data_IF_416328300927
#
_entry.id   IF_416328300927
#
_cell.length_a   1.000
_cell.length_b   1.000
_cell.length_c   1.000
_cell.angle_alpha   90.00
_cell.angle_beta   90.00
_cell.angle_gamma   90.00
#
_symmetry.space_group_name_H-M   'P 1'
#
loop_
_entity.id
_entity.type
_entity.pdbx_description
1 polymer ?
#
# COMPACT_ATOMS: atom_id res chain seq x y z
N UNK A 1 -25.26 -9.00 -13.05
CA UNK A 1 -24.39 -8.46 -13.97
C UNK A 1 -24.54 -7.55 -14.84
N UNK A 2 -23.41 -6.98 -14.25
CA UNK A 2 -22.72 -5.58 -14.84
C UNK A 2 -22.04 -5.53 -15.88
N UNK A 3 -21.96 -5.64 -16.89
CA UNK A 3 -20.73 -5.32 -18.19
C UNK A 3 -20.72 -3.92 -18.31
N UNK A 4 -19.26 -4.11 -18.81
CA UNK A 4 -18.27 -2.72 -19.45
C UNK A 4 -18.30 -1.64 -18.62
N UNK A 5 -17.89 -1.70 -16.81
CA UNK A 5 -18.65 -0.43 -16.38
C UNK A 5 -17.26 -0.21 -15.70
N UNK A 6 -17.10 0.95 -15.85
CA UNK A 6 -15.87 2.13 -15.96
C UNK A 6 -15.82 2.53 -14.55
N UNK A 7 -16.41 2.01 -13.47
CA UNK A 7 -16.11 2.99 -11.96
C UNK A 7 -14.67 3.32 -11.76
N UNK A 8 -14.05 1.82 -11.43
CA UNK A 8 -13.14 1.72 -10.82
C UNK A 8 -11.81 1.84 -12.25
N UNK A 9 -12.36 0.64 -12.78
CA UNK A 9 -11.51 -0.19 -14.00
C UNK A 9 -12.03 -0.62 -14.68
N UNK A 10 -11.99 -1.19 -16.02
CA UNK A 10 -12.56 -1.27 -17.17
C UNK A 10 -13.38 -2.98 -16.33
N UNK A 11 -14.54 -3.17 -16.60
CA UNK A 11 -15.07 -4.44 -15.96
C UNK A 11 -16.07 -4.94 -15.93
N UNK A 12 -16.11 -6.33 -16.07
CA UNK A 12 -17.15 -7.26 -15.88
C UNK A 12 -17.79 -7.87 -14.56
N UNK A 13 -19.13 -7.46 -13.56
CA UNK A 13 -19.38 -8.11 -12.31
C UNK A 13 -19.98 -9.51 -12.72
N UNK A 14 -20.20 -10.19 -12.39
CA UNK A 14 -21.18 -11.28 -11.97
C UNK A 14 -21.20 -12.20 -11.04
N UNK A 15 -22.11 -12.92 -10.67
CA UNK A 15 -22.47 -13.92 -9.96
C UNK A 15 -22.59 -15.33 -10.72
N UNK A 16 -21.87 -16.43 -10.17
CA UNK A 16 -21.78 -17.59 -10.90
C UNK A 16 -23.32 -18.60 -10.26
N UNK A 17 -23.28 -19.48 -10.77
CA UNK A 17 -24.82 -20.57 -10.83
C UNK A 17 -24.64 -21.22 -8.75
N UNK A 18 -23.64 -20.76 -8.68
CA UNK A 18 -23.06 -21.75 -7.44
C UNK A 18 -22.90 -20.34 -6.24
N UNK A 19 -23.61 -18.81 -6.77
CA UNK A 19 -23.45 -17.75 -5.50
C UNK A 19 -22.29 -16.94 -5.14
N UNK A 20 -20.78 -17.86 -6.16
CA UNK A 20 -19.67 -16.83 -6.08
C UNK A 20 -19.64 -15.75 -7.00
N UNK A 21 -18.87 -14.22 -6.27
CA UNK A 21 -19.68 -13.14 -7.05
C UNK A 21 -18.22 -13.16 -7.83
N UNK A 22 -18.11 -13.33 -8.90
CA UNK A 22 -16.98 -12.59 -10.21
C UNK A 22 -16.72 -11.37 -10.04
N UNK A 23 -15.61 -10.45 -10.48
CA UNK A 23 -14.93 -9.24 -11.23
C UNK A 23 -14.27 -9.79 -12.08
N UNK A 24 -14.23 -9.58 -13.41
CA UNK A 24 -13.42 -9.49 -14.79
C UNK A 24 -12.70 -8.13 -15.29
N UNK A 25 -11.67 -7.96 -14.29
CA UNK A 25 -10.97 -6.80 -14.72
C UNK A 25 -10.07 -6.77 -16.20
N UNK A 26 -10.67 -5.76 -17.41
CA UNK A 26 -9.91 -5.77 -18.72
C UNK A 26 -8.80 -4.70 -18.39
N UNK A 27 -6.82 -5.30 -18.69
CA UNK A 27 -6.07 -4.48 -18.46
C UNK A 27 -5.10 -4.78 -20.15
N UNK A 28 -4.76 -3.62 -20.71
CA UNK A 28 -3.68 -3.51 -21.68
C UNK A 28 -2.54 -4.07 -21.36
N UNK A 29 -1.96 -5.27 -21.98
CA UNK A 29 -0.85 -6.33 -21.10
C UNK A 29 0.59 -5.05 -21.77
N UNK A 30 0.28 -4.06 -22.94
CA UNK A 30 0.91 -3.01 -22.96
C UNK A 30 1.79 -2.06 -22.17
N UNK A 31 0.12 -1.67 -21.83
CA UNK A 31 0.15 -0.52 -20.67
C UNK A 31 0.73 -1.37 -19.21
N UNK A 32 0.46 -2.38 -18.98
CA UNK A 32 0.97 -3.13 -18.18
C UNK A 32 2.44 -3.12 -17.85
N UNK A 33 3.10 -3.81 -18.90
CA UNK A 33 4.31 -3.81 -19.09
C UNK A 33 5.10 -2.61 -18.58
N UNK A 34 4.40 -1.55 -19.17
CA UNK A 34 4.91 -0.21 -19.39
C UNK A 34 5.05 0.42 -17.73
N UNK A 35 4.19 -0.04 -16.96
CA UNK A 35 3.87 0.09 -15.58
C UNK A 35 4.90 -0.66 -14.46
N UNK A 36 5.18 -1.68 -15.21
CA UNK A 36 5.94 -2.29 -14.22
C UNK A 36 7.18 -2.42 -14.29
N UNK A 37 7.64 -1.74 -15.98
CA UNK A 37 8.89 -1.41 -16.53
C UNK A 37 9.62 -0.10 -15.52
N UNK A 38 8.24 0.54 -15.55
CA UNK A 38 8.79 1.84 -14.80
C UNK A 38 9.21 1.60 -13.47
N UNK A 39 8.01 1.00 -12.32
CA UNK A 39 8.81 0.13 -11.50
C UNK A 39 9.97 -0.69 -11.08
N UNK A 40 9.85 -1.70 -11.56
CA UNK A 40 10.65 -2.83 -11.27
C UNK A 40 12.01 -2.54 -11.94
N UNK A 41 11.84 -1.99 -13.33
CA UNK A 41 13.04 -1.33 -14.10
C UNK A 41 13.97 -0.29 -13.87
N UNK A 42 13.11 0.56 -13.58
CA UNK A 42 13.66 2.20 -13.69
C UNK A 42 13.50 2.72 -12.35
N UNK A 43 13.22 1.75 -11.28
CA UNK A 43 12.63 2.26 -9.93
C UNK A 43 12.13 3.30 -9.28
N UNK A 44 11.20 3.65 -9.80
CA UNK A 44 10.16 4.44 -9.85
C UNK A 44 8.93 4.17 -8.68
N UNK A 45 9.53 5.34 -7.35
CA UNK A 45 8.09 4.83 -6.39
C UNK A 45 6.93 5.41 -6.80
N UNK A 46 6.02 5.55 -6.22
CA UNK A 46 4.67 5.97 -6.26
C UNK A 46 4.05 6.75 -5.39
N UNK A 47 3.49 7.00 -4.62
CA UNK A 47 2.46 7.70 -3.70
C UNK A 47 2.56 6.60 -2.57
N UNK A 48 1.68 5.34 -3.15
CA UNK A 48 1.68 4.38 -2.43
C UNK A 48 1.08 3.07 -3.29
N UNK A 49 1.24 1.84 -3.02
CA UNK A 49 1.09 0.68 -3.74
C UNK A 49 2.27 0.28 -4.59
N UNK A 50 2.98 0.80 -4.13
CA UNK A 50 3.90 1.04 -5.65
C UNK A 50 4.43 -0.52 -6.41
N UNK A 51 4.40 -1.60 -5.82
CA UNK A 51 4.88 -3.20 -5.70
C UNK A 51 3.39 -3.95 -6.26
N UNK A 52 2.31 -3.06 -6.07
CA UNK A 52 1.29 -3.60 -5.92
C UNK A 52 0.67 -4.37 -7.09
N UNK A 53 1.07 -4.33 -8.33
CA UNK A 53 0.78 -4.61 -9.59
C UNK A 53 1.49 -5.19 -9.95
N UNK A 54 3.20 -5.56 -9.59
CA UNK A 54 4.41 -6.61 -9.59
C UNK A 54 3.66 -8.07 -8.44
N UNK A 55 3.60 -7.43 -7.42
CA UNK A 55 2.71 -8.41 -6.72
C UNK A 55 1.95 -9.21 -7.37
N UNK A 56 1.04 -8.59 -8.01
CA UNK A 56 -0.26 -9.13 -8.78
C UNK A 56 0.14 -10.04 -10.19
N UNK A 57 1.26 -9.62 -10.58
CA UNK A 57 1.91 -10.20 -11.99
C UNK A 57 2.26 -11.80 -11.32
N UNK A 58 3.20 -11.44 -10.30
CA UNK A 58 3.88 -12.81 -9.81
C UNK A 58 2.81 -13.88 -8.79
N UNK A 59 2.05 -13.07 -7.97
CA UNK A 59 1.01 -14.34 -8.05
C UNK A 59 -0.37 -14.62 -8.33
N UNK A 60 -0.58 -14.54 -9.55
CA UNK A 60 -1.53 -14.71 -10.73
C UNK A 60 -1.33 -15.93 -11.46
N UNK A 61 -2.65 -17.01 -11.18
CA UNK A 61 -2.71 -17.86 -11.36
C UNK A 61 -2.57 -17.52 -13.16
N UNK A 62 -2.01 -18.33 -14.16
CA UNK A 62 -2.64 -17.98 -15.73
C UNK A 62 -3.39 -19.50 -15.64
N UNK A 63 -4.61 -19.06 -16.07
CA UNK A 63 -5.92 -19.57 -16.53
C UNK A 63 -5.80 -20.02 -18.17
N UNK A 64 -5.44 -19.63 -18.66
CA UNK A 64 -5.56 -19.19 -20.37
C UNK A 64 -4.27 -18.20 -20.72
N UNK A 65 -3.49 -18.46 -21.63
CA UNK A 65 -2.33 -17.59 -22.32
C UNK A 65 -1.69 -18.43 -23.38
N UNK A 66 -2.72 -17.75 -24.64
CA UNK A 66 -2.75 -18.33 -25.90
C UNK A 66 -1.24 -18.31 -26.46
N UNK A 67 -1.18 -16.95 -26.16
CA UNK A 67 0.44 -16.83 -27.14
C UNK A 67 1.90 -16.70 -26.08
N UNK A 68 1.58 -17.10 -24.96
CA UNK A 68 2.14 -16.98 -23.70
C UNK A 68 3.08 -15.70 -23.49
N UNK A 69 2.12 -14.35 -24.01
CA UNK A 69 2.41 -13.24 -23.43
C UNK A 69 2.75 -12.70 -21.94
N UNK A 70 1.48 -13.54 -21.21
CA UNK A 70 1.39 -13.50 -19.25
C UNK A 70 2.82 -13.94 -18.90
N UNK A 71 2.64 -15.69 -19.48
CA UNK A 71 4.09 -16.06 -18.98
C UNK A 71 5.46 -15.47 -18.93
N UNK A 72 5.53 -15.02 -19.96
CA UNK A 72 6.63 -14.14 -20.37
C UNK A 72 6.86 -12.58 -19.76
N UNK A 73 5.72 -12.05 -19.31
CA UNK A 73 6.58 -11.32 -18.43
C UNK A 73 6.20 -11.42 -16.99
N UNK A 74 5.64 -12.96 -16.27
CA UNK A 74 6.16 -13.46 -15.36
C UNK A 74 7.25 -13.37 -14.69
N UNK A 75 8.14 -14.15 -16.19
CA UNK A 75 9.78 -14.82 -16.22
C UNK A 75 10.40 -12.98 -16.23
N UNK A 76 9.59 -12.15 -16.98
CA UNK A 76 10.77 -10.72 -17.09
C UNK A 76 10.70 -10.15 -16.01
N UNK A 77 9.36 -10.17 -14.82
CA UNK A 77 10.00 -9.54 -13.90
C UNK A 77 9.51 -10.70 -12.70
N UNK A 78 10.31 -11.67 -12.62
CA UNK A 78 10.90 -12.55 -11.70
C UNK A 78 12.38 -12.14 -11.13
N UNK A 79 12.26 -11.04 -10.54
CA UNK A 79 13.50 -10.34 -9.92
C UNK A 79 13.63 -10.45 -8.81
N UNK A 80 14.85 -10.81 -7.80
CA UNK A 80 14.79 -10.12 -6.37
C UNK A 80 14.57 -8.38 -7.05
N UNK A 81 13.97 -8.40 -5.30
CA UNK A 81 13.98 -6.93 -4.95
C UNK A 81 14.78 -6.02 -4.96
N UNK A 82 14.78 -4.88 -5.82
CA UNK A 82 16.21 -4.43 -6.51
C UNK A 82 15.89 -3.34 -5.17
N UNK A 83 17.50 -2.95 -4.76
CA UNK A 83 17.87 -2.42 -3.49
C UNK A 83 17.70 -0.53 -3.75
N UNK A 84 18.08 -0.38 -5.20
CA UNK A 84 17.13 1.36 -5.44
C UNK A 84 16.00 1.72 -5.38
N UNK A 85 14.88 0.74 -5.93
CA UNK A 85 13.64 0.98 -5.78
C UNK A 85 13.44 0.85 -4.15
N UNK A 86 13.86 0.22 -3.56
CA UNK A 86 13.77 -0.21 -1.99
C UNK A 86 13.96 1.55 -1.14
N UNK A 87 15.05 1.91 -1.85
CA UNK A 87 15.53 3.01 -1.38
C UNK A 87 14.72 4.51 -1.78
N UNK A 88 14.45 4.12 -2.77
CA UNK A 88 13.61 5.08 -2.95
C UNK A 88 11.93 5.26 -3.03
N UNK A 89 11.45 4.12 -2.14
CA UNK A 89 10.04 3.82 -1.92
C UNK A 89 10.43 4.63 -0.58
N UNK A 90 11.05 3.87 0.29
CA UNK A 90 11.68 4.58 1.73
C UNK A 90 11.70 5.81 1.56
N UNK A 91 12.51 6.35 1.03
CA UNK A 91 12.88 7.98 0.59
C UNK A 91 11.29 8.62 0.58
N UNK A 92 10.88 8.45 -0.63
CA UNK A 92 9.69 9.19 -0.83
C UNK A 92 8.56 8.99 0.08
N UNK A 93 8.15 7.65 0.74
CA UNK A 93 7.28 7.65 2.12
C UNK A 93 7.23 8.15 2.88
N UNK A 94 8.54 8.36 3.04
CA UNK A 94 8.97 8.87 4.51
C UNK A 94 8.44 10.48 4.55
N UNK A 95 9.09 10.58 2.91
CA UNK A 95 8.58 12.37 3.19
C UNK A 95 6.93 13.03 2.95
N UNK A 96 6.12 11.98 2.17
CA UNK A 96 4.70 11.86 2.76
C UNK A 96 4.76 11.89 4.34
N UNK A 97 5.04 11.24 4.99
CA UNK A 97 4.30 10.47 6.14
C UNK A 97 4.75 11.91 6.87
N UNK A 98 5.90 12.18 6.95
CA UNK A 98 6.56 13.12 7.93
C UNK A 98 7.35 14.79 7.63
N UNK A 99 8.11 14.34 6.96
CA UNK A 99 9.14 15.70 6.67
C UNK A 99 8.44 16.49 5.41
N UNK A 100 7.82 16.11 4.66
CA UNK A 100 7.29 17.40 3.51
C UNK A 100 6.39 18.46 4.78
N UNK A 101 6.56 19.58 4.23
CA UNK A 101 5.47 20.67 4.50
C UNK A 101 3.87 20.13 4.86
N UNK A 102 3.54 19.33 3.69
CA UNK A 102 2.26 19.20 3.39
C UNK A 102 2.27 17.73 3.89
N UNK A 103 2.94 17.26 5.29
CA UNK A 103 3.23 15.28 5.02
C UNK A 103 1.70 15.34 6.00
N UNK A 104 1.33 14.10 5.56
CA UNK A 104 0.31 13.34 6.25
C UNK A 104 -0.08 13.53 8.07
N UNK A 105 0.55 13.38 8.39
CA UNK A 105 0.91 13.59 9.80
C UNK A 105 0.56 14.76 10.06
N UNK A 106 1.04 16.14 9.30
CA UNK A 106 1.19 17.23 10.10
C UNK A 106 -0.59 17.71 9.43
N UNK A 107 -1.36 16.89 8.50
CA UNK A 107 -2.42 17.11 8.06
C UNK A 107 -3.73 16.84 8.68
N UNK A 108 -3.28 15.46 9.45
CA UNK A 108 -4.33 14.92 10.19
C UNK A 108 -3.88 15.49 11.93
N UNK A 109 -3.03 16.31 12.42
CA UNK A 109 -3.04 17.06 13.58
C UNK A 109 -4.17 18.14 13.28
N UNK A 110 -4.05 18.47 11.84
CA UNK A 110 -4.60 20.12 11.51
C UNK A 110 -6.19 19.65 11.51
N UNK A 111 -6.47 18.53 10.67
CA UNK A 111 -7.90 18.21 10.59
C UNK A 111 -8.46 17.85 12.23
N UNK A 112 -7.37 17.22 12.88
CA UNK A 112 -8.25 16.45 14.15
C UNK A 112 -8.32 18.07 15.04
N UNK A 113 -7.53 19.23 14.82
CA UNK A 113 -7.52 20.40 15.42
C UNK A 113 -9.04 21.29 14.71
N UNK A 114 -9.80 20.90 13.88
CA UNK A 114 -10.93 21.36 13.46
C UNK A 114 -11.94 20.46 13.58
N UNK A 115 -12.09 19.28 14.17
CA UNK A 115 -12.83 18.44 14.34
C UNK A 115 -13.22 17.90 13.10
N UNK A 116 -12.56 17.85 11.86
CA UNK A 116 -12.89 17.82 10.39
C UNK A 116 -12.83 16.38 9.98
N UNK A 117 -13.93 15.31 10.77
CA UNK A 117 -14.17 13.97 10.36
C UNK A 117 -13.87 13.08 9.05
N UNK A 118 -14.44 13.77 8.12
CA UNK A 118 -14.10 13.21 6.96
C UNK A 118 -11.87 13.89 6.33
N UNK A 119 -11.98 14.91 6.75
CA UNK A 119 -10.71 15.27 6.65
C UNK A 119 -9.72 14.27 7.05
N UNK A 120 -10.16 13.77 8.63
CA UNK A 120 -9.04 12.70 9.64
C UNK A 120 -9.23 11.61 8.76
N UNK A 121 -10.70 11.15 8.23
CA UNK A 121 -10.58 10.03 7.64
C UNK A 121 -9.22 9.62 6.44
N UNK A 122 -10.01 10.76 5.76
CA UNK A 122 -9.04 10.93 4.23
C UNK A 122 -7.83 10.87 4.33
N UNK A 123 -7.29 11.73 5.40
CA UNK A 123 -5.84 11.55 5.63
C UNK A 123 -5.50 10.40 6.11
N UNK A 124 -5.88 9.93 6.96
CA UNK A 124 -5.47 8.36 7.62
C UNK A 124 -5.80 7.35 6.75
N UNK A 125 -6.58 7.79 6.01
CA UNK A 125 -6.00 6.51 4.57
C UNK A 125 -4.69 6.50 4.07
N UNK A 126 -5.18 7.34 3.49
CA UNK A 126 -3.38 8.23 2.71
C UNK A 126 -2.48 7.86 3.81
N UNK A 127 -2.34 7.71 4.73
CA UNK A 127 -1.14 8.05 5.87
C UNK A 127 -0.96 6.34 5.94
N UNK A 128 -1.46 5.41 6.21
CA UNK A 128 -1.54 4.20 6.17
C UNK A 128 -1.29 3.40 4.47
N UNK A 129 -1.87 4.20 4.14
CA UNK A 129 -1.34 3.45 2.54
C UNK A 129 -0.02 3.79 2.06
N UNK A 130 0.27 5.27 2.34
CA UNK A 130 2.38 4.93 2.60
C UNK A 130 3.33 4.60 3.83
N UNK A 131 2.17 4.15 4.73
CA UNK A 131 3.04 3.76 5.86
C UNK A 131 3.61 1.83 5.58
N UNK A 132 2.21 1.14 4.67
CA UNK A 132 2.68 -0.20 4.73
C UNK A 132 3.59 -0.09 3.28
N UNK A 133 3.12 0.63 2.44
CA UNK A 133 3.96 1.09 1.51
C UNK A 133 5.83 0.99 1.69
N UNK A 134 6.08 2.06 2.32
CA UNK A 134 7.33 2.30 3.37
C UNK A 134 8.15 0.41 3.93
N UNK A 135 7.38 0.19 5.16
CA UNK A 135 7.04 -1.10 5.65
C UNK A 135 7.59 -2.52 4.53
N UNK A 136 6.60 -2.35 3.75
CA UNK A 136 6.97 -3.75 2.88
C UNK A 136 8.03 -3.54 1.89
N UNK A 137 8.47 -2.57 1.26
CA UNK A 137 9.70 -2.23 1.10
C UNK A 137 11.04 -2.29 1.86
N UNK A 138 10.88 -1.47 3.10
CA UNK A 138 12.09 -1.92 3.57
C UNK A 138 12.39 -3.78 4.16
N UNK A 139 11.55 -4.14 4.14
CA UNK A 139 11.43 -5.81 4.14
C UNK A 139 11.32 -6.63 2.87
N UNK A 140 11.36 -5.77 1.87
CA UNK A 140 11.69 -6.31 0.40
C UNK A 140 10.46 -7.11 0.13
N UNK A 141 9.25 -6.74 0.73
CA UNK A 141 8.28 -7.64 0.50
C UNK A 141 7.48 -6.84 -0.58
N UNK A 142 6.97 -7.42 -1.76
CA UNK A 142 5.59 -6.83 -2.83
C UNK A 142 4.40 -6.29 -1.66
N UNK A 143 4.11 -5.41 -2.32
CA UNK A 143 2.47 -5.18 -1.96
C UNK A 143 1.73 -5.92 -2.43
N UNK A 144 0.41 -6.15 -1.08
CA UNK A 144 -0.38 -7.02 -1.38
C UNK A 144 -1.97 -6.33 -1.94
N UNK A 145 -1.56 -5.19 -2.12
CA UNK A 145 -2.65 -4.26 -1.64
C UNK A 145 -3.44 -3.79 -0.59
N UNK A 146 -4.69 -3.12 -0.86
CA UNK A 146 -5.03 -2.65 0.31
C UNK A 146 -5.84 -3.34 1.16
N UNK A 147 -6.01 -4.97 0.62
CA UNK A 147 -6.98 -5.73 1.71
C UNK A 147 -5.88 -6.95 2.94
N UNK A 148 -6.32 -6.62 3.95
CA UNK A 148 -5.50 -7.39 5.25
C UNK A 148 -3.84 -7.09 5.37
N UNK A 149 -3.62 -5.93 4.96
CA UNK A 149 -2.15 -5.48 4.72
C UNK A 149 -1.35 -5.54 6.44
N UNK A 150 -2.40 -5.10 7.58
CA UNK A 150 -1.53 -5.85 8.87
C UNK A 150 -1.28 -7.35 9.14
N UNK A 151 -2.53 -7.81 8.98
CA UNK A 151 -1.79 -9.78 8.80
C UNK A 151 -1.20 -10.09 7.76
N UNK A 152 -1.38 -9.47 6.47
CA UNK A 152 0.27 -9.46 5.63
C UNK A 152 1.60 -9.38 6.30
N UNK A 153 2.04 -8.06 6.78
CA UNK A 153 2.61 -7.31 7.03
C UNK A 153 3.26 -8.63 8.27
N UNK A 154 2.17 -8.87 9.39
CA UNK A 154 2.79 -9.95 10.37
C UNK A 154 3.30 -11.13 10.22
N UNK A 155 2.39 -11.55 8.60
CA UNK A 155 3.17 -13.32 8.43
C UNK A 155 4.29 -13.03 7.55
N UNK A 156 4.75 -11.81 6.63
CA UNK A 156 5.70 -11.80 5.81
C UNK A 156 7.10 -10.89 6.06
N UNK A 157 6.52 -9.93 6.84
CA UNK A 157 7.91 -9.17 7.28
C UNK A 157 8.32 -9.82 8.42
N UNK A 158 9.85 -9.58 8.21
CA UNK A 158 10.94 -10.35 9.42
C UNK A 158 11.27 -8.91 10.57
N UNK A 159 10.79 -7.65 9.86
CA UNK A 159 11.20 -6.34 10.82
C UNK A 159 9.98 -5.44 11.14
N UNK A 160 9.28 -5.72 11.96
CA UNK A 160 8.29 -4.61 12.11
C UNK A 160 8.92 -3.66 13.23
N UNK A 161 8.03 -2.76 13.11
CA UNK A 161 8.00 -1.81 14.67
C UNK A 161 7.95 -2.21 15.79
N UNK A 162 8.31 -1.77 16.78
CA UNK A 162 8.12 -2.06 18.04
C UNK A 162 6.42 -1.65 17.91
N UNK A 163 5.74 -2.53 18.86
CA UNK A 163 4.31 -2.35 19.14
C UNK A 163 3.34 -1.97 18.07
N UNK A 164 3.88 -3.26 17.16
CA UNK A 164 3.68 -2.37 15.91
C UNK A 164 1.72 -2.67 15.79
N UNK A 165 1.54 -4.26 16.06
CA UNK A 165 -0.05 -4.04 15.95
C UNK A 165 -0.74 -3.15 17.03
N UNK A 166 -0.43 -3.36 17.81
CA UNK A 166 -1.29 -2.33 19.55
C UNK A 166 -1.08 -0.95 19.06
N UNK A 167 -0.19 -0.63 18.11
CA UNK A 167 0.28 1.33 18.16
C UNK A 167 -0.97 1.73 16.97
N UNK A 168 -1.15 0.28 15.70
CA UNK A 168 -1.55 0.99 14.76
C UNK A 168 -3.56 0.56 15.74
N UNK A 169 -3.90 -0.30 16.43
CA UNK A 169 -5.10 -0.71 16.97
C UNK A 169 -5.55 0.36 17.95
N UNK A 170 -5.14 1.11 18.79
CA UNK A 170 -4.66 2.13 19.92
C UNK A 170 -5.14 3.28 18.55
N UNK A 171 -4.76 4.23 17.28
CA UNK A 171 -4.39 4.75 16.84
C UNK A 171 -6.26 4.62 16.54
N UNK A 172 -6.41 3.48 15.56
CA UNK A 172 -8.30 3.57 15.47
C UNK A 172 -8.56 3.33 16.02
N UNK A 173 -8.95 2.66 17.59
CA UNK A 173 -9.61 3.27 18.77
C UNK A 173 -9.48 4.31 19.33
N UNK A 174 -9.04 5.03 18.56
CA UNK A 174 -8.96 6.80 19.63
C UNK A 174 -9.51 8.02 18.59
N UNK A 175 -9.35 7.71 17.08
CA UNK A 175 -9.34 8.43 16.07
C UNK A 175 -10.81 8.96 15.97
N UNK A 176 -11.71 7.96 16.47
CA UNK A 176 -13.05 8.76 16.01
C UNK A 176 -13.96 9.22 17.40
N UNK A 177 -12.99 9.01 18.39
CA UNK A 177 -13.61 9.66 19.99
C UNK A 177 -13.17 11.26 20.18
N UNK A 178 -14.41 12.05 20.20
CA UNK A 178 -13.99 13.84 19.82
C UNK A 178 -13.28 14.46 21.15
N UNK A 179 -13.34 13.39 22.64
CA UNK A 179 -12.70 14.29 23.53
C UNK A 179 -11.33 13.43 23.86
N UNK A 180 -10.69 12.96 22.70
CA UNK A 180 -9.30 12.21 23.08
C UNK A 180 -8.27 12.44 22.15
N UNK A 181 -8.41 13.52 21.25
CA UNK A 181 -7.82 13.92 19.87
C UNK A 181 -6.12 14.06 20.43
N UNK A 182 -5.90 14.27 21.66
CA UNK A 182 -4.48 14.44 22.01
C UNK A 182 -3.85 13.15 22.06
N UNK A 183 -4.88 12.00 22.39
CA UNK A 183 -4.35 10.30 22.65
C UNK A 183 -3.98 9.75 21.04
N UNK A 184 -4.90 10.72 20.07
CA UNK A 184 -4.76 10.33 18.50
C UNK A 184 -3.22 11.01 18.06
N UNK A 185 -3.11 11.80 18.27
CA UNK A 185 -1.65 12.91 17.87
C UNK A 185 -1.12 12.09 18.77
N UNK A 186 -0.83 11.76 20.19
CA UNK A 186 0.31 11.00 20.31
C UNK A 186 0.71 9.66 19.79
N UNK A 187 -0.10 8.85 19.70
CA UNK A 187 0.03 7.51 18.85
C UNK A 187 0.20 7.68 17.69
N UNK A 188 -0.39 8.61 17.08
CA UNK A 188 0.53 9.01 15.61
C UNK A 188 2.16 9.36 15.45
N UNK A 189 2.46 10.09 16.64
CA UNK A 189 3.64 10.29 17.14
C UNK A 189 4.58 9.04 17.37
N UNK A 190 3.99 8.32 17.90
CA UNK A 190 4.68 7.18 18.22
C UNK A 190 4.50 5.93 16.97
N UNK A 191 3.90 6.06 16.28
CA UNK A 191 4.17 5.27 14.93
C UNK A 191 5.01 5.46 14.37
N UNK A 192 4.94 7.07 14.02
CA UNK A 192 6.09 7.68 12.95
C UNK A 192 7.30 7.31 13.94
N UNK A 193 7.70 7.51 14.99
CA UNK A 193 8.97 7.27 16.33
C UNK A 193 9.31 5.74 15.73
N UNK A 194 8.65 4.99 16.02
CA UNK A 194 8.60 3.33 15.82
C UNK A 194 9.07 2.79 14.57
N UNK A 195 8.44 3.53 13.35
CA UNK A 195 8.75 2.95 11.73
C UNK A 195 10.28 3.96 11.74
N UNK A 196 10.32 4.94 12.00
CA UNK A 196 12.00 6.00 11.89
C UNK A 196 13.02 4.62 12.62
N UNK A 197 12.92 4.53 13.76
CA UNK A 197 13.64 3.16 14.83
C UNK A 197 13.83 2.03 13.92
N UNK A 198 13.17 1.73 13.06
CA UNK A 198 13.31 0.40 12.13
C UNK A 198 14.27 0.91 11.53
N UNK A 199 13.84 1.95 10.76
CA UNK A 199 14.75 2.33 9.28
C UNK A 199 15.82 2.58 10.38
N UNK A 200 16.69 3.69 10.42
CA UNK A 200 17.85 3.70 11.22
C UNK A 200 18.64 2.80 11.97
N UNK A 201 17.93 1.96 12.39
CA UNK A 201 18.92 0.52 12.99
C UNK A 201 19.62 -0.53 11.80
N UNK A 202 19.06 -0.08 10.94
CA UNK A 202 19.19 -0.96 9.45
C UNK A 202 19.91 -0.30 8.36
N UNK A 203 20.56 1.03 8.93
CA UNK A 203 21.52 1.71 7.89
C UNK A 203 22.76 1.47 8.96
#
# INVERSE_FOLDING_TARGET
RSIGNQFWELEDDCVLNNGIEIELIYRSLDEFDKDLQAVVLEHQAQNSYTTCMWYNLLNSKIIYDRDGHYAALQKKYNLPYPAELKKNIINKQFLLLDQAMPAFSRQIKKALKRQDLLSINHRTSEFFASYFDLLFAFNEQLHPGEKRMLQYAKNNCSHLPPHFEDDIQDYFQNLYQLDIHQKTVLTLEQLLLNLKHLINKSI
#
